data_IF_106270631654
#
_entry.id   IF_106270631654
#
_cell.length_a   1.000
_cell.length_b   1.000
_cell.length_c   1.000
_cell.angle_alpha   90.00
_cell.angle_beta   90.00
_cell.angle_gamma   90.00
#
_symmetry.space_group_name_H-M   'P 1'
#
loop_
_entity.id
_entity.type
_entity.pdbx_description
1 polymer ?
#
# COMPACT_ATOMS: atom_id res chain seq x y z
N UNK A 1 35.77 12.12 -13.58
CA UNK A 1 35.40 12.87 -13.74
C UNK A 1 33.93 12.56 -14.70
N UNK A 2 33.18 11.66 -14.41
CA UNK A 2 32.16 11.54 -13.30
C UNK A 2 32.01 10.28 -12.99
N UNK A 3 32.77 10.03 -11.95
CA UNK A 3 31.20 9.72 -10.68
C UNK A 3 30.28 9.84 -10.82
N UNK A 4 29.45 8.72 -11.13
CA UNK A 4 27.98 8.41 -11.00
C UNK A 4 27.53 7.25 -10.44
N UNK A 5 27.54 7.29 -9.13
CA UNK A 5 26.77 6.17 -8.36
C UNK A 5 26.05 5.25 -9.18
N UNK A 6 25.93 4.14 -9.45
CA UNK A 6 24.90 2.88 -9.58
C UNK A 6 24.99 2.85 -7.91
N UNK A 7 24.24 2.72 -7.55
CA UNK A 7 23.22 2.10 -6.34
C UNK A 7 22.76 0.87 -7.60
N UNK A 8 23.68 -0.10 -6.60
CA UNK A 8 23.37 -1.60 -6.51
C UNK A 8 21.81 -1.82 -7.54
N UNK A 9 22.19 -2.73 -8.83
CA UNK A 9 21.31 -3.18 -9.59
C UNK A 9 21.41 -4.48 -9.22
N UNK A 10 19.86 -4.82 -8.32
CA UNK A 10 19.81 -6.06 -7.64
C UNK A 10 18.42 -6.01 -7.36
N UNK A 11 18.01 -5.42 -8.83
CA UNK A 11 16.29 -5.33 -8.79
C UNK A 11 15.70 -5.59 -10.46
N UNK A 12 15.75 -6.71 -10.72
CA UNK A 12 14.61 -7.23 -11.43
C UNK A 12 14.62 -9.07 -11.53
N UNK A 13 14.60 -9.35 -10.31
CA UNK A 13 14.11 -11.11 -10.35
C UNK A 13 12.48 -10.81 -10.16
N UNK A 14 11.94 -11.16 -10.59
CA UNK A 14 10.38 -11.62 -10.50
C UNK A 14 9.75 -12.00 -9.17
N UNK A 15 8.74 -10.54 -8.16
CA UNK A 15 8.59 -10.71 -6.55
C UNK A 15 8.24 -12.24 -6.69
N UNK A 16 8.92 -12.77 -6.39
CA UNK A 16 8.76 -14.41 -5.19
C UNK A 16 7.88 -14.26 -4.26
N UNK A 17 6.92 -14.53 -3.89
CA UNK A 17 6.05 -14.45 -3.02
C UNK A 17 6.73 -14.93 -1.92
N UNK A 18 7.37 -13.84 -0.66
CA UNK A 18 7.70 -14.33 0.29
C UNK A 18 7.03 -15.52 1.28
N UNK A 19 7.48 -15.86 2.07
CA UNK A 19 7.40 -16.94 3.12
C UNK A 19 6.41 -15.83 3.92
N UNK A 20 5.70 -16.25 4.85
CA UNK A 20 5.54 -15.60 6.24
C UNK A 20 6.45 -15.19 6.84
N UNK A 21 7.09 -16.07 7.25
CA UNK A 21 8.35 -15.82 8.54
C UNK A 21 9.26 -14.53 7.66
N UNK A 22 9.51 -14.81 6.12
CA UNK A 22 10.26 -13.73 5.40
C UNK A 22 9.77 -12.51 5.67
N UNK A 23 8.19 -12.57 5.26
CA UNK A 23 7.78 -10.78 5.74
C UNK A 23 7.30 -10.63 6.71
N UNK A 24 7.61 -11.85 7.61
CA UNK A 24 7.54 -11.00 9.12
C UNK A 24 9.23 -10.62 9.62
N UNK A 25 9.88 -11.04 9.29
CA UNK A 25 11.45 -10.49 9.37
C UNK A 25 11.32 -9.25 8.90
N UNK A 26 10.88 -8.82 7.27
CA UNK A 26 11.08 -7.79 6.92
C UNK A 26 9.87 -6.48 7.37
N UNK A 27 9.16 -7.24 8.32
CA UNK A 27 8.14 -6.13 8.93
C UNK A 27 8.78 -6.06 10.27
N UNK A 28 9.65 -6.55 10.95
CA UNK A 28 10.65 -6.36 12.17
C UNK A 28 11.35 -5.03 11.98
N UNK A 29 12.11 -5.25 10.46
CA UNK A 29 13.37 -4.49 10.08
C UNK A 29 12.39 -3.13 9.97
N UNK A 30 11.39 -2.96 8.99
CA UNK A 30 10.59 -1.68 8.97
C UNK A 30 9.82 -1.13 9.94
N UNK A 31 9.61 -2.23 11.27
CA UNK A 31 9.62 -1.93 12.61
C UNK A 31 10.38 -0.65 13.70
N UNK A 32 11.87 -0.79 13.13
CA UNK A 32 12.85 -0.65 13.68
C UNK A 32 13.38 0.87 12.55
N UNK A 33 12.48 1.15 11.38
CA UNK A 33 12.62 1.94 10.53
C UNK A 33 13.68 1.90 9.15
N UNK A 34 13.57 0.70 9.09
CA UNK A 34 14.23 0.29 7.82
C UNK A 34 13.47 0.72 6.36
N UNK A 35 13.97 1.69 5.90
CA UNK A 35 13.24 1.89 4.82
C UNK A 35 13.52 0.82 3.38
N UNK A 36 14.83 0.20 3.64
CA UNK A 36 15.12 -0.89 2.37
C UNK A 36 13.70 -1.95 2.62
N UNK A 37 13.91 -2.46 4.06
CA UNK A 37 12.80 -3.59 4.38
C UNK A 37 11.66 -3.13 3.46
N UNK A 38 11.03 -1.64 3.69
CA UNK A 38 10.00 -1.26 3.12
C UNK A 38 9.82 -2.06 1.73
N UNK A 39 10.67 -1.45 1.02
CA UNK A 39 11.15 -1.76 -0.56
C UNK A 39 10.87 -3.05 -0.26
N UNK A 40 11.53 -4.23 0.02
CA UNK A 40 11.62 -5.23 0.05
C UNK A 40 10.44 -5.71 0.03
N UNK A 41 9.53 -5.29 1.29
CA UNK A 41 8.24 -6.14 1.48
C UNK A 41 7.24 -5.63 0.41
N UNK A 42 7.00 -4.40 0.15
CA UNK A 42 6.33 -4.13 -0.86
C UNK A 42 6.80 -4.43 -2.43
N UNK A 43 7.72 -5.14 -3.05
CA UNK A 43 8.09 -5.84 -4.10
C UNK A 43 7.26 -7.22 -3.82
N UNK A 44 7.58 -7.92 -2.62
CA UNK A 44 7.07 -9.60 -2.66
C UNK A 44 5.60 -9.63 -1.86
N UNK A 45 4.95 -8.29 -2.27
CA UNK A 45 3.09 -8.22 -1.84
C UNK A 45 2.51 -7.14 -2.37
N UNK A 46 3.07 -6.02 -3.59
CA UNK A 46 2.67 -4.80 -4.17
C UNK A 46 1.63 -5.27 -5.13
N UNK A 47 1.97 -6.62 -5.86
CA UNK A 47 1.07 -6.80 -6.80
C UNK A 47 -0.20 -7.86 -6.55
N UNK A 48 -0.17 -8.67 -5.49
CA UNK A 48 -1.26 -9.38 -4.82
C UNK A 48 -2.19 -7.86 -4.14
N UNK A 49 -1.45 -7.06 -3.71
CA UNK A 49 -2.42 -5.80 -2.92
C UNK A 49 -3.39 -5.11 -3.73
N UNK A 50 -2.23 -4.51 -5.31
CA UNK A 50 -2.75 -4.41 -6.46
C UNK A 50 -3.48 -4.79 -6.94
N UNK A 51 -4.24 -6.27 -7.02
CA UNK A 51 -4.77 -7.20 -7.39
C UNK A 51 -5.84 -6.69 -7.06
N UNK A 52 -5.91 -7.04 -5.59
CA UNK A 52 -7.50 -6.79 -4.69
C UNK A 52 -7.65 -5.18 -4.92
N UNK A 53 -6.87 -4.12 -4.67
CA UNK A 53 -7.38 -2.98 -4.75
C UNK A 53 -7.84 -2.46 -5.82
N UNK A 54 -7.63 -3.13 -6.98
CA UNK A 54 -8.45 -3.22 -8.46
C UNK A 54 -9.30 -4.26 -8.81
N UNK A 55 -10.08 -4.86 -7.91
CA UNK A 55 -11.46 -5.20 -7.46
C UNK A 55 -11.85 -4.73 -6.91
N UNK A 56 -11.44 -3.98 -5.97
CA UNK A 56 -12.31 -3.62 -4.94
C UNK A 56 -12.86 -1.87 -5.96
N UNK A 57 -11.87 -1.51 -6.44
CA UNK A 57 -12.04 0.37 -6.63
C UNK A 57 -12.53 0.37 -8.47
N UNK A 58 -12.31 -0.76 -8.88
CA UNK A 58 -12.86 -0.86 -10.38
C UNK A 58 -12.11 0.31 -11.28
N UNK A 59 -11.12 0.88 -10.55
CA UNK A 59 -10.45 2.02 -11.03
C UNK A 59 -8.93 1.77 -11.05
N UNK A 60 -7.97 1.73 -12.04
CA UNK A 60 -6.52 1.78 -11.39
C UNK A 60 -5.55 2.71 -11.36
N UNK A 61 -6.53 4.43 -11.52
CA UNK A 61 -5.68 5.39 -10.54
C UNK A 61 -5.80 5.24 -8.84
N UNK A 62 -7.49 4.82 -8.93
CA UNK A 62 -7.51 4.43 -7.38
C UNK A 62 -6.78 3.34 -7.25
N UNK A 63 -6.76 2.24 -7.35
CA UNK A 63 -5.93 1.26 -7.03
C UNK A 63 -4.67 1.65 -6.52
N UNK A 64 -3.62 2.73 -7.35
CA UNK A 64 -2.69 3.25 -7.14
C UNK A 64 -2.59 3.76 -5.59
N UNK A 65 -3.35 4.83 -5.65
CA UNK A 65 -3.50 5.85 -4.34
C UNK A 65 -3.58 4.54 -3.25
N UNK A 66 -4.55 3.57 -3.29
CA UNK A 66 -5.37 2.79 -1.91
C UNK A 66 -3.63 2.06 -1.75
N UNK A 67 -2.97 1.45 -2.70
CA UNK A 67 -1.70 0.61 -2.15
C UNK A 67 -0.69 1.43 -1.94
N UNK A 68 -0.47 3.08 -2.22
CA UNK A 68 0.54 3.51 -1.17
C UNK A 68 -0.19 4.57 -0.23
N UNK A 69 -1.22 4.51 0.07
CA UNK A 69 -1.57 4.35 1.10
C UNK A 69 -1.58 3.41 2.44
N UNK A 70 -1.68 2.25 1.94
CA UNK A 70 -1.83 1.40 2.68
C UNK A 70 -0.25 0.69 3.30
N UNK A 71 0.41 0.89 2.25
CA UNK A 71 2.12 0.77 2.72
C UNK A 71 2.29 1.82 3.44
N UNK A 72 1.75 2.92 3.39
CA UNK A 72 2.68 4.41 4.16
C UNK A 72 2.05 3.75 5.89
N UNK A 73 0.16 3.11 5.98
CA UNK A 73 -0.31 2.48 6.96
C UNK A 73 0.65 1.80 7.84
N UNK A 74 0.85 0.55 7.01
CA UNK A 74 2.03 -0.77 7.06
C UNK A 74 3.06 0.40 7.90
N UNK A 75 3.74 0.87 7.20
CA UNK A 75 5.08 1.77 7.91
C UNK A 75 4.48 1.75 9.56
N UNK A 76 3.59 3.30 9.39
CA UNK A 76 3.09 3.72 10.86
C UNK A 76 2.75 2.79 11.45
N UNK A 77 2.36 1.56 11.29
CA UNK A 77 1.73 0.32 12.08
C UNK A 77 2.77 -0.79 12.36
N UNK A 78 3.83 -1.14 11.41
CA UNK A 78 4.23 -2.19 11.65
C UNK A 78 5.10 -2.49 13.35
N UNK A 79 5.15 -1.70 14.16
CA UNK A 79 5.07 -1.76 15.67
C UNK A 79 4.25 -2.38 16.84
N UNK A 80 3.09 -2.66 15.69
CA UNK A 80 1.87 -3.38 16.38
C UNK A 80 1.16 -4.59 15.86
N UNK A 81 2.18 -4.92 14.53
CA UNK A 81 2.03 -6.03 14.23
C UNK A 81 1.99 -7.23 14.99
N UNK A 82 0.83 -8.41 15.09
CA UNK A 82 1.01 -9.26 15.88
C UNK A 82 1.29 -10.94 14.86
N UNK A 83 2.18 -11.56 14.75
CA UNK A 83 2.19 -12.78 14.11
C UNK A 83 1.56 -14.28 14.62
N UNK A 84 0.77 -13.68 16.31
CA UNK A 84 -0.44 -14.74 16.37
C UNK A 84 -1.86 -14.58 16.10
N UNK A 85 -1.88 -13.01 16.04
CA UNK A 85 -2.99 -12.62 15.07
C UNK A 85 -3.77 -12.69 13.58
N UNK A 86 -2.20 -12.59 12.95
CA UNK A 86 -2.97 -12.93 11.85
C UNK A 86 -1.11 -13.44 10.66
N UNK A 87 -1.32 -14.05 10.00
CA UNK A 87 -0.55 -13.41 9.09
C UNK A 87 0.09 -12.66 7.90
N UNK A 88 0.93 -11.95 7.83
CA UNK A 88 1.51 -10.73 7.43
C UNK A 88 0.75 -10.21 6.12
N UNK A 89 0.98 -11.29 5.21
CA UNK A 89 -0.39 -11.08 3.63
C UNK A 89 -1.34 -10.04 4.23
N UNK A 90 -2.43 -11.11 5.35
CA UNK A 90 -3.47 -10.83 5.58
C UNK A 90 -3.72 -9.57 6.30
N UNK A 91 -2.56 -9.49 7.39
CA UNK A 91 -2.72 -7.92 7.81
C UNK A 91 -2.42 -6.62 6.57
N UNK A 92 -1.15 -7.08 6.34
CA UNK A 92 -1.18 -5.82 4.60
C UNK A 92 -2.65 -5.33 4.02
N UNK A 93 -3.30 -6.52 3.66
CA UNK A 93 -4.61 -6.54 2.98
C UNK A 93 -5.33 -6.27 3.75
N UNK A 94 -5.43 -6.23 4.95
CA UNK A 94 -6.32 -5.86 5.86
C UNK A 94 -6.34 -4.13 5.87
N UNK A 95 -4.83 -3.28 6.19
CA UNK A 95 -4.34 -1.98 5.70
C UNK A 95 -5.15 -1.70 4.40
N UNK A 96 -5.14 -2.11 3.46
CA UNK A 96 -5.70 -2.16 2.11
C UNK A 96 -7.22 -1.73 2.21
N UNK A 97 -8.12 -3.28 2.75
CA UNK A 97 -9.16 -3.22 2.81
C UNK A 97 -9.93 -1.49 3.83
N UNK A 98 -9.33 -1.36 4.42
CA UNK A 98 -9.19 -0.48 5.37
C UNK A 98 -9.28 1.41 4.53
N UNK A 99 -8.48 1.14 3.42
CA UNK A 99 -7.88 2.52 2.94
C UNK A 99 -9.43 2.47 1.92
N UNK A 100 -9.60 1.56 1.26
CA UNK A 100 -11.06 0.80 0.41
C UNK A 100 -11.82 2.16 1.09
N UNK A 101 -12.53 1.52 2.00
CA UNK A 101 -13.10 2.05 3.04
C UNK A 101 -13.53 3.44 3.20
N UNK A 102 -12.25 3.88 3.81
CA UNK A 102 -12.37 5.46 3.89
C UNK A 102 -12.28 6.42 2.68
N UNK A 103 -11.50 5.77 1.81
CA UNK A 103 -12.18 6.50 0.21
C UNK A 103 -13.44 6.70 0.03
N UNK A 104 -14.23 5.05 0.24
CA UNK A 104 -15.89 4.98 -0.03
C UNK A 104 -16.54 6.31 0.90
N UNK A 105 -16.10 6.43 1.86
CA UNK A 105 -16.39 7.59 3.00
C UNK A 105 -16.03 9.15 2.50
N UNK A 106 -14.85 9.26 2.25
CA UNK A 106 -14.25 10.92 1.99
C UNK A 106 -14.13 11.03 0.65
N UNK A 107 -14.47 10.24 -0.54
CA UNK A 107 -14.21 10.33 -1.89
C UNK A 107 -15.35 10.87 -1.96
N UNK A 108 -16.63 9.94 -1.81
CA UNK A 108 -18.12 10.41 -2.24
C UNK A 108 -18.39 11.53 -1.13
N UNK A 109 -17.88 11.78 -0.56
CA UNK A 109 -18.38 13.21 0.06
C UNK A 109 -17.37 14.46 -0.27
N UNK A 110 -16.32 13.99 -0.90
CA UNK A 110 -15.76 15.24 -1.89
C UNK A 110 -16.11 15.18 -3.32
N UNK A 111 -16.99 14.39 -3.69
CA UNK A 111 -17.60 14.22 -5.04
C UNK A 111 -18.98 14.63 -4.91
N UNK A 112 -18.98 14.38 -3.63
CA UNK A 112 -20.50 15.36 -3.22
C UNK A 112 -20.52 16.50 -3.15
N UNK A 113 -19.48 16.94 -2.43
CA UNK A 113 -19.09 18.46 -2.42
C UNK A 113 -18.31 19.02 -3.89
N UNK A 114 -18.23 18.48 -4.63
CA UNK A 114 -17.98 19.17 -6.22
C UNK A 114 -19.27 19.20 -7.10
N UNK A 115 -19.91 17.86 -6.82
CA UNK A 115 -21.49 17.70 -7.70
C UNK A 115 -22.30 19.07 -6.72
N UNK A 116 -22.17 19.02 -5.98
CA UNK A 116 -22.85 20.68 -5.43
C UNK A 116 -22.78 21.75 -5.86
N UNK A 117 -21.04 22.16 -6.32
CA UNK A 117 -21.30 23.39 -6.98
C UNK A 117 -21.68 22.80 -8.58
N UNK A 118 -21.75 22.00 -9.22
CA UNK A 118 -22.54 22.01 -10.20
C UNK A 118 -23.76 22.13 -10.71
N UNK A 119 -24.62 22.09 -9.14
CA UNK A 119 -25.78 22.25 -9.05
C UNK A 119 -26.43 23.56 -8.64
N UNK A 120 -25.69 24.79 -9.25
CA UNK A 120 -25.69 26.10 -9.33
C UNK A 120 -25.60 27.47 -10.25
N UNK A 121 -26.78 26.99 -11.24
CA UNK A 121 -27.26 28.41 -11.98
C UNK A 121 -26.86 28.25 -13.18
N UNK A 122 -27.78 28.59 -14.51
CA UNK A 122 -28.01 29.07 -15.17
C UNK A 122 -29.58 29.42 -15.51
N UNK A 123 -29.43 30.78 -15.04
CA UNK A 123 -30.76 31.53 -16.02
C UNK A 123 -30.42 33.13 -14.95
#
# INVERSE_FOLDING_TARGET
MTDLLAPDTAADEPARPGTDAELGALLTAVAAGDRGALADLYDATSAAAFGLALRLTANRAAAEEVVREAFLNVWRDARRYDPGAAPVRAWILGHLRRCVLDRGGLAGLREALTRVHETGGPA
#
